data_IF_771873811291
#
_entry.id   IF_771873811291
#
_cell.length_a   1.000
_cell.length_b   1.000
_cell.length_c   1.000
_cell.angle_alpha   90.00
_cell.angle_beta   90.00
_cell.angle_gamma   90.00
#
_symmetry.space_group_name_H-M   'P 1'
#
loop_
_entity.id
_entity.type
_entity.pdbx_description
1 polymer ?
#
# COMPACT_ATOMS: atom_id res chain seq x y z
N UNK A 1 -18.50 16.77 -10.35
CA UNK A 1 -18.43 15.62 -10.37
C UNK A 1 -18.26 15.08 -8.60
N UNK A 2 -19.11 14.14 -8.09
CA UNK A 2 -19.14 13.56 -7.10
C UNK A 2 -18.05 12.40 -6.98
N UNK A 3 -17.61 11.90 -6.38
CA UNK A 3 -16.29 10.71 -6.48
C UNK A 3 -17.05 9.85 -6.44
N UNK A 4 -16.92 8.32 -7.16
CA UNK A 4 -17.84 7.16 -7.15
C UNK A 4 -17.71 6.58 -5.64
N UNK A 5 -18.37 5.95 -5.39
CA UNK A 5 -18.38 5.15 -3.99
C UNK A 5 -17.55 3.93 -4.30
N UNK A 6 -16.40 3.87 -3.75
CA UNK A 6 -15.43 2.65 -3.62
C UNK A 6 -16.27 1.73 -3.13
N UNK A 7 -16.27 0.36 -3.96
CA UNK A 7 -17.26 -0.92 -3.63
C UNK A 7 -16.21 -1.60 -2.96
N UNK A 8 -16.29 -1.96 -2.18
CA UNK A 8 -15.08 -3.21 -1.69
C UNK A 8 -15.33 -4.46 -1.49
N UNK A 9 -15.25 -4.75 -2.97
CA UNK A 9 -15.39 -6.44 -3.52
C UNK A 9 -14.22 -7.28 -3.12
N UNK A 10 -13.20 -6.96 -2.64
CA UNK A 10 -12.30 -7.81 -2.42
C UNK A 10 -11.91 -7.82 -1.05
N UNK A 11 -11.30 -8.75 -0.44
CA UNK A 11 -10.79 -8.68 0.75
C UNK A 11 -10.16 -7.80 1.20
N UNK A 12 -10.29 -6.99 2.60
CA UNK A 12 -9.18 -6.25 2.86
C UNK A 12 -8.84 -6.52 4.52
N UNK A 13 -7.09 -6.07 4.36
CA UNK A 13 -6.41 -6.44 5.71
C UNK A 13 -6.04 -5.42 5.87
N UNK A 14 -5.70 -5.29 7.14
CA UNK A 14 -4.44 -4.11 7.20
C UNK A 14 -3.25 -4.49 8.01
N UNK A 15 -2.36 -3.78 7.10
CA UNK A 15 -0.56 -4.33 6.81
C UNK A 15 -0.03 -3.01 7.33
N UNK A 16 1.32 -3.81 8.02
CA UNK A 16 2.36 -2.77 8.44
C UNK A 16 3.81 -3.52 7.84
N UNK A 17 5.00 -2.27 8.27
CA UNK A 17 6.45 -2.52 7.79
C UNK A 17 7.13 -2.02 9.32
N UNK A 18 7.55 -3.45 10.03
CA UNK A 18 8.33 -3.64 11.32
C UNK A 18 9.63 -3.39 10.93
N UNK A 19 10.91 -3.06 12.07
CA UNK A 19 12.17 -3.34 11.70
C UNK A 19 13.13 -2.08 12.42
N UNK A 20 14.30 -2.29 12.76
CA UNK A 20 15.41 -1.64 13.34
C UNK A 20 15.43 -0.61 12.25
N UNK A 21 15.93 0.52 13.10
CA UNK A 21 16.50 1.50 11.85
C UNK A 21 17.13 1.03 10.72
N UNK A 22 17.20 1.97 9.39
CA UNK A 22 17.91 1.88 8.26
C UNK A 22 17.72 0.43 7.51
N UNK A 23 16.72 -0.43 7.93
CA UNK A 23 16.14 -1.72 7.41
C UNK A 23 15.26 -1.44 6.12
N UNK A 24 15.43 -0.18 5.49
CA UNK A 24 14.64 0.06 4.51
C UNK A 24 13.07 0.20 4.65
N UNK A 25 12.15 0.02 5.52
CA UNK A 25 10.52 0.15 6.13
C UNK A 25 10.25 0.70 5.15
N UNK A 26 10.91 2.22 4.68
CA UNK A 26 9.89 3.61 4.19
C UNK A 26 10.13 2.99 2.54
N UNK A 27 11.46 2.73 2.32
CA UNK A 27 11.84 1.97 0.88
C UNK A 27 10.99 0.70 0.12
N UNK A 28 10.50 -0.15 1.31
CA UNK A 28 9.80 -1.21 0.86
C UNK A 28 8.65 -0.85 0.28
N UNK A 29 8.24 -0.02 1.36
CA UNK A 29 6.29 0.97 1.32
C UNK A 29 6.19 1.45 0.32
N UNK A 30 7.31 2.31 -0.47
CA UNK A 30 7.46 3.25 -1.14
C UNK A 30 7.52 2.06 -2.87
N UNK A 31 8.28 1.06 -2.82
CA UNK A 31 8.91 0.33 -4.16
C UNK A 31 7.09 -0.67 -4.38
N UNK A 32 6.40 -1.25 -3.11
CA UNK A 32 5.34 -2.06 -3.60
C UNK A 32 4.19 -1.23 -3.84
N UNK A 33 3.32 0.30 -3.60
CA UNK A 33 3.14 1.35 -3.99
C UNK A 33 3.19 1.59 -5.37
N UNK A 34 4.41 1.94 -6.00
CA UNK A 34 4.93 1.85 -6.94
C UNK A 34 4.70 0.88 -8.34
N UNK A 35 4.97 -0.56 -7.75
CA UNK A 35 5.39 -1.47 -8.83
C UNK A 35 3.40 -1.86 -8.90
N UNK A 36 2.41 -1.47 -7.67
CA UNK A 36 1.23 -1.83 -7.58
C UNK A 36 0.02 -0.89 -8.83
N UNK A 37 0.81 0.53 -8.52
CA UNK A 37 0.57 1.25 -9.52
C UNK A 37 0.89 1.20 -11.17
N UNK A 38 1.89 0.64 -11.13
CA UNK A 38 2.21 0.39 -12.71
C UNK A 38 1.58 -1.05 -13.41
N UNK A 39 1.23 -1.74 -12.56
CA UNK A 39 0.57 -2.84 -13.09
C UNK A 39 -0.85 -3.05 -13.07
#
# INVERSE_FOLDING_TARGET
MSKEKFQRSKPHVNVGTIGHVDHGKTTLTAALTKVMAAK
#
